data_IF_348831984929
#
_entry.id   IF_348831984929
#
_cell.length_a   1.000
_cell.length_b   1.000
_cell.length_c   1.000
_cell.angle_alpha   90.00
_cell.angle_beta   90.00
_cell.angle_gamma   90.00
#
_symmetry.space_group_name_H-M   'P 1'
#
loop_
_entity.id
_entity.type
_entity.pdbx_description
1 polymer ?
#
# COMPACT_ATOMS: atom_id res chain seq x y z
N UNK A 1 -9.44 4.65 16.45
CA UNK A 1 -9.32 5.63 15.31
C UNK A 1 -7.77 5.87 15.32
N UNK A 2 -7.50 6.42 16.54
CA UNK A 2 -5.99 6.97 17.19
C UNK A 2 -4.82 6.34 16.46
N UNK A 3 -4.97 5.06 16.83
CA UNK A 3 -3.53 4.08 16.75
C UNK A 3 -3.47 4.29 14.88
N UNK A 4 -4.74 4.05 14.01
CA UNK A 4 -4.41 3.90 12.73
C UNK A 4 -3.76 5.10 12.26
N UNK A 5 -4.44 6.49 12.95
CA UNK A 5 -3.50 7.55 12.25
C UNK A 5 -2.30 7.57 13.20
N UNK A 6 -1.76 6.86 14.29
CA UNK A 6 0.17 7.46 14.12
C UNK A 6 0.17 5.81 13.38
N UNK A 7 -0.22 4.90 13.21
CA UNK A 7 0.91 4.17 12.54
C UNK A 7 0.81 4.36 10.94
N UNK A 8 -0.30 5.29 10.09
CA UNK A 8 -0.19 5.53 9.07
C UNK A 8 0.35 6.79 8.77
N UNK A 9 0.53 7.58 10.00
CA UNK A 9 1.57 8.52 9.74
C UNK A 9 3.04 8.38 9.98
N UNK A 10 3.20 7.44 10.41
CA UNK A 10 4.65 6.74 10.58
C UNK A 10 4.80 5.72 9.38
N UNK A 11 4.16 5.21 8.74
CA UNK A 11 4.54 4.76 7.63
C UNK A 11 4.70 5.56 5.93
N UNK A 12 4.05 6.85 6.24
CA UNK A 12 3.83 8.09 5.43
C UNK A 12 4.77 8.60 5.41
N UNK A 13 5.87 9.18 6.52
CA UNK A 13 7.06 10.00 7.19
C UNK A 13 8.35 8.88 6.86
N UNK A 14 7.93 7.40 6.54
CA UNK A 14 9.29 7.03 6.08
C UNK A 14 8.77 6.09 5.43
N UNK A 15 7.88 6.24 3.99
CA UNK A 15 7.79 5.86 2.73
C UNK A 15 9.18 5.88 1.88
N UNK A 16 9.16 5.39 1.15
CA UNK A 16 10.33 5.09 -0.16
C UNK A 16 9.70 6.27 -1.48
N UNK A 17 10.30 6.37 -1.93
CA UNK A 17 9.96 7.75 -3.02
C UNK A 17 9.71 6.97 -4.18
N UNK A 18 10.73 5.72 -4.19
CA UNK A 18 11.06 4.85 -5.86
C UNK A 18 10.83 3.58 -5.17
N UNK A 19 11.15 2.54 -6.36
CA UNK A 19 11.02 1.35 -6.35
C UNK A 19 11.98 0.79 -5.96
N UNK A 20 11.47 0.45 -4.38
CA UNK A 20 12.28 -0.02 -3.50
C UNK A 20 13.23 -1.61 -4.07
N UNK A 21 14.07 -1.92 -3.39
CA UNK A 21 14.55 -3.89 -3.89
C UNK A 21 13.71 -4.72 -3.57
N UNK A 22 13.93 -5.19 -4.22
CA UNK A 22 12.66 -6.78 -4.66
C UNK A 22 11.46 -6.52 -4.98
N UNK A 23 10.45 -7.02 -4.37
CA UNK A 23 8.92 -6.99 -4.97
C UNK A 23 8.30 -5.37 -5.74
N UNK A 24 8.78 -4.40 -5.40
CA UNK A 24 7.48 -2.90 -4.96
C UNK A 24 8.10 -2.66 -6.70
N UNK A 25 9.13 -2.83 -7.41
CA UNK A 25 9.88 -2.57 -8.25
C UNK A 25 8.60 -3.25 -9.88
N UNK A 26 8.33 -4.86 -9.65
CA UNK A 26 7.33 -5.57 -10.30
C UNK A 26 6.26 -5.15 -10.06
N UNK A 27 5.81 -4.86 -8.65
CA UNK A 27 3.90 -4.40 -8.59
C UNK A 27 3.82 -2.85 -8.77
N UNK A 28 4.84 -2.32 -8.66
CA UNK A 28 4.48 -0.98 -10.03
C UNK A 28 4.32 -0.89 -11.02
N UNK A 29 5.49 -1.68 -11.48
CA UNK A 29 5.27 -1.44 -13.27
C UNK A 29 4.10 -2.68 -14.19
N UNK A 30 3.33 -3.98 -13.13
CA UNK A 30 2.46 -4.59 -13.11
C UNK A 30 1.38 -3.94 -12.89
N UNK A 31 1.05 -3.22 -11.70
CA UNK A 31 -0.23 -2.42 -11.55
C UNK A 31 -0.34 -1.47 -12.62
N UNK A 32 0.85 -0.38 -12.61
CA UNK A 32 1.05 0.60 -13.80
C UNK A 32 0.32 0.05 -15.14
N UNK A 33 0.51 -0.89 -15.58
CA UNK A 33 -0.08 -1.60 -16.88
C UNK A 33 -1.03 -2.03 -16.79
N UNK A 34 -1.77 -2.92 -15.54
CA UNK A 34 -2.45 -4.02 -15.26
C UNK A 34 -2.12 -5.10 -15.88
N UNK A 35 -0.55 -5.73 -15.79
CA UNK A 35 -0.12 -6.92 -16.04
C UNK A 35 -0.52 -7.91 -14.94
N UNK A 36 0.08 -9.08 -15.11
CA UNK A 36 0.00 -10.07 -14.23
C UNK A 36 1.74 -10.08 -13.32
N UNK A 37 1.42 -9.90 -11.91
CA UNK A 37 2.70 -10.06 -11.57
C UNK A 37 2.93 -11.63 -11.28
N UNK A 38 3.84 -11.76 -10.83
CA UNK A 38 4.63 -13.08 -10.26
C UNK A 38 4.68 -13.42 -8.68
N UNK A 39 3.87 -14.32 -7.90
CA UNK A 39 3.25 -15.07 -8.48
C UNK A 39 1.72 -14.70 -8.82
N UNK A 40 0.83 -14.93 -9.60
CA UNK A 40 -0.48 -14.85 -9.71
C UNK A 40 -0.96 -14.83 -8.60
N UNK A 41 -2.18 -13.86 -8.36
CA UNK A 41 -3.30 -14.14 -7.17
C UNK A 41 -3.70 -12.63 -6.31
N UNK A 42 -3.30 -11.56 -6.93
CA UNK A 42 -3.36 -10.06 -6.29
C UNK A 42 -3.95 -9.33 -7.23
N UNK A 43 -5.16 -9.83 -8.13
CA UNK A 43 -5.71 -8.51 -8.83
C UNK A 43 -6.36 -7.14 -7.96
N UNK A 44 -6.73 -7.70 -7.00
CA UNK A 44 -7.73 -6.46 -6.31
C UNK A 44 -6.56 -5.15 -5.88
N UNK A 45 -5.38 -6.19 -5.36
CA UNK A 45 -4.07 -5.19 -5.13
C UNK A 45 -3.56 -4.39 -5.92
N UNK A 46 -3.56 -4.82 -7.28
CA UNK A 46 -3.06 -4.23 -9.04
C UNK A 46 -4.00 -2.78 -8.92
N UNK A 47 -5.33 -3.58 -8.85
CA UNK A 47 -6.35 -2.02 -8.95
C UNK A 47 -6.28 -1.25 -7.98
N UNK A 48 -6.05 -1.16 -6.82
CA UNK A 48 -6.02 -0.61 -5.61
C UNK A 48 -5.16 0.46 -5.77
N UNK A 49 -3.64 -0.62 -6.03
CA UNK A 49 -2.34 0.86 -7.01
C UNK A 49 -2.51 1.37 -7.98
N UNK A 50 -3.37 0.70 -9.10
CA UNK A 50 -3.38 1.50 -10.52
C UNK A 50 -4.53 2.62 -10.03
N UNK A 51 -5.71 2.66 -9.14
CA UNK A 51 -6.20 3.78 -8.52
C UNK A 51 -5.22 4.77 -7.46
N UNK A 52 -4.06 4.29 -7.30
CA UNK A 52 -3.38 5.40 -6.38
C UNK A 52 -2.69 6.05 -7.70
N UNK A 53 -2.06 5.69 -8.94
CA UNK A 53 -1.33 5.95 -9.58
C UNK A 53 -2.03 6.90 -10.66
N UNK A 54 -2.99 7.13 -10.11
CA UNK A 54 -3.79 8.57 -10.65
C UNK A 54 -3.80 9.37 -10.19
N UNK A 55 -3.27 9.83 -8.97
CA UNK A 55 -2.85 11.00 -8.32
C UNK A 55 -1.41 11.52 -8.41
N UNK A 56 -0.80 10.64 -9.92
CA UNK A 56 0.48 11.86 -9.89
C UNK A 56 -0.26 12.38 -11.06
N UNK A 57 -0.90 12.76 -11.18
CA UNK A 57 -1.79 13.47 -12.20
C UNK A 57 -0.69 13.51 -13.77
N UNK A 58 -0.50 12.34 -14.21
CA UNK A 58 0.50 12.08 -15.52
C UNK A 58 1.84 12.23 -15.58
N UNK A 59 1.95 12.85 -13.94
CA UNK A 59 3.34 12.56 -13.61
C UNK A 59 4.11 11.22 -13.58
N UNK A 60 5.11 11.08 -14.60
CA UNK A 60 5.15 9.61 -14.12
C UNK A 60 6.38 9.17 -13.31
N UNK A 61 7.23 9.99 -13.04
CA UNK A 61 8.30 9.93 -11.86
C UNK A 61 7.77 10.22 -10.18
N UNK A 62 6.48 10.56 -10.61
CA UNK A 62 5.67 10.76 -8.92
C UNK A 62 4.17 8.99 -8.94
N UNK A 63 4.28 8.27 -9.75
CA UNK A 63 3.58 7.25 -9.94
C UNK A 63 4.30 6.12 -9.22
N UNK A 64 5.75 6.12 -8.47
CA UNK A 64 6.05 4.84 -7.61
C UNK A 64 5.69 5.68 -6.29
N UNK A 65 5.86 6.53 -6.06
CA UNK A 65 5.31 7.02 -4.49
C UNK A 65 3.98 6.75 -4.29
N UNK A 66 3.00 7.30 -5.24
CA UNK A 66 1.59 7.47 -4.49
C UNK A 66 1.35 6.03 -4.31
N UNK A 67 1.64 5.21 -5.20
CA UNK A 67 1.73 3.76 -5.03
C UNK A 67 2.16 3.08 -3.86
N UNK A 68 3.07 3.33 -3.29
CA UNK A 68 3.74 3.65 -2.03
C UNK A 68 2.99 4.12 -1.11
N UNK A 69 2.23 4.99 -0.82
CA UNK A 69 1.93 5.73 -0.60
C UNK A 69 0.33 4.94 -0.20
N UNK A 70 -0.27 3.70 -0.94
CA UNK A 70 -1.27 3.27 -0.83
C UNK A 70 -0.73 2.13 0.01
N UNK A 71 0.36 1.95 -0.07
CA UNK A 71 0.69 0.84 0.66
C UNK A 71 0.73 0.74 2.41
N UNK A 72 1.45 2.22 2.33
CA UNK A 72 1.55 2.80 3.75
C UNK A 72 0.12 3.08 4.66
N UNK A 73 -1.02 3.44 3.59
CA UNK A 73 -2.19 3.58 4.14
C UNK A 73 -3.15 2.29 4.57
N UNK A 74 -2.67 1.26 3.95
CA UNK A 74 -3.34 -0.48 3.97
C UNK A 74 -2.65 -0.69 4.85
N UNK A 75 -1.08 -0.56 5.08
CA UNK A 75 -0.51 -0.85 6.46
C UNK A 75 -1.04 -0.36 7.62
N UNK A 76 -1.25 1.14 7.89
CA UNK A 76 -2.16 1.44 8.94
C UNK A 76 -3.51 1.09 9.08
N UNK A 77 -4.38 0.92 8.31
CA UNK A 77 -5.71 -0.42 8.54
C UNK A 77 -5.00 -1.66 8.93
N UNK A 78 -4.32 -2.25 8.49
CA UNK A 78 -3.60 -3.75 9.32
C UNK A 78 -3.75 -3.25 10.50
N UNK A 79 -2.53 -2.66 10.76
CA UNK A 79 -2.62 -2.76 12.46
C UNK A 79 -3.86 -2.01 13.45
N UNK A 80 -4.39 -1.23 13.04
CA UNK A 80 -6.16 -1.12 13.27
C UNK A 80 -6.74 -2.59 13.73
N UNK A 81 -6.66 -3.23 12.48
CA UNK A 81 -7.76 -4.61 12.15
C UNK A 81 -7.03 -5.66 13.10
N UNK A 82 -5.43 -5.77 13.18
CA UNK A 82 -4.73 -6.59 14.16
C UNK A 82 -4.99 -6.56 15.88
N UNK A 83 -5.29 -4.99 15.77
CA UNK A 83 -5.67 -4.31 17.29
C UNK A 83 -6.83 -5.36 17.88
N UNK A 84 -7.87 -4.40 17.20
CA UNK A 84 -9.09 -5.18 17.07
C UNK A 84 -9.58 -6.62 17.05
N UNK A 85 -8.97 -7.15 16.03
CA UNK A 85 -9.11 -8.67 16.17
C UNK A 85 -8.36 -9.31 17.92
N UNK A 86 -7.33 -8.66 18.39
CA UNK A 86 -6.61 -9.52 19.55
C UNK A 86 -7.56 -8.97 20.83
N UNK A 87 -8.19 -7.80 20.22
CA UNK A 87 -9.22 -7.09 21.53
C UNK A 87 -10.23 -8.13 21.93
N UNK A 88 -10.67 -8.86 20.43
CA UNK A 88 -12.05 -9.10 20.28
C UNK A 88 -11.89 -10.69 20.83
N UNK A 89 -10.69 -11.41 20.66
CA UNK A 89 -10.27 -12.62 20.71
C UNK A 89 -9.95 -12.17 22.72
N UNK A 90 -9.43 -11.57 23.04
CA UNK A 90 -8.95 -11.03 24.41
C UNK A 90 -10.28 -10.64 25.35
N UNK A 91 -11.36 -10.26 24.95
CA UNK A 91 -12.84 -10.36 25.49
C UNK A 91 -13.23 -11.57 25.50
N UNK A 92 -13.58 -11.77 27.20
CA UNK A 92 -14.02 -12.92 27.87
C UNK A 92 -15.58 -12.54 28.32
#
# INVERSE_FOLDING_TARGET
MGLFLIATTVYVLTVEETASFWDPGEFIAVAHKLQVPHPPGAPFFLLVYRMFSFLAFGNELSVAYWMNIASALFSGFTILFLFWSITLLAAK
#
